data_IF_049138746220
#
_entry.id   IF_049138746220
#
_cell.length_a   1.000
_cell.length_b   1.000
_cell.length_c   1.000
_cell.angle_alpha   90.00
_cell.angle_beta   90.00
_cell.angle_gamma   90.00
#
_symmetry.space_group_name_H-M   'P 1'
#
loop_
_entity.id
_entity.type
_entity.pdbx_description
1 polymer ?
#
# COMPACT_ATOMS: atom_id res chain seq x y z
N UNK A 1 57.57 15.14 -29.17
CA UNK A 1 57.68 15.52 -27.75
C UNK A 1 57.92 14.10 -26.85
N UNK A 2 59.20 13.57 -27.10
CA UNK A 2 60.05 12.26 -26.40
C UNK A 2 59.08 11.96 -24.74
N UNK A 3 59.06 10.91 -24.39
CA UNK A 3 59.71 9.59 -24.25
C UNK A 3 58.73 8.49 -24.05
N UNK A 4 58.96 7.35 -24.63
CA UNK A 4 60.02 6.33 -24.85
C UNK A 4 60.44 5.34 -23.38
N UNK A 5 60.00 4.21 -22.97
CA UNK A 5 60.15 2.97 -22.23
C UNK A 5 59.56 2.16 -22.54
N UNK A 6 60.81 1.37 -23.52
CA UNK A 6 60.60 -0.05 -23.96
C UNK A 6 61.70 -0.74 -22.67
N UNK A 7 60.74 -1.63 -22.01
CA UNK A 7 61.46 -2.80 -21.77
C UNK A 7 60.52 -4.45 -22.19
N UNK A 8 61.34 -5.40 -23.19
CA UNK A 8 61.40 -6.35 -23.49
C UNK A 8 61.43 -7.66 -22.21
N UNK A 9 61.29 -8.82 -22.48
CA UNK A 9 61.32 -9.72 -21.85
C UNK A 9 60.79 -11.04 -22.27
N UNK A 10 61.30 -11.82 -23.83
CA UNK A 10 61.42 -12.94 -23.81
C UNK A 10 62.86 -13.45 -23.36
N UNK A 11 63.24 -14.31 -22.51
CA UNK A 11 64.33 -15.31 -23.04
C UNK A 11 64.04 -16.85 -22.11
N UNK A 12 64.59 -17.35 -22.84
CA UNK A 12 64.46 -19.06 -22.65
C UNK A 12 65.06 -19.54 -20.82
N UNK A 13 64.52 -20.89 -21.39
CA UNK A 13 65.08 -21.61 -20.78
C UNK A 13 66.18 -22.71 -21.40
N UNK A 14 67.71 -22.64 -20.45
CA UNK A 14 68.45 -23.51 -21.03
C UNK A 14 69.39 -24.08 -19.99
N UNK A 15 69.60 -25.15 -19.39
CA UNK A 15 70.32 -26.14 -18.41
C UNK A 15 71.74 -26.11 -18.17
N UNK A 16 72.04 -26.34 -16.94
CA UNK A 16 73.09 -26.81 -16.58
C UNK A 16 74.60 -26.55 -16.12
N UNK A 17 75.07 -26.76 -14.98
CA UNK A 17 76.67 -27.21 -14.74
C UNK A 17 77.12 -27.17 -13.40
N UNK A 18 77.46 -27.94 -12.80
CA UNK A 18 77.74 -28.10 -11.06
C UNK A 18 78.94 -27.61 -10.21
N UNK A 19 78.78 -27.60 -9.17
CA UNK A 19 79.48 -26.58 -8.34
C UNK A 19 79.41 -27.11 -6.68
N UNK A 20 79.95 -28.02 -6.31
CA UNK A 20 80.07 -28.91 -4.71
C UNK A 20 80.41 -27.81 -3.83
N UNK A 21 80.06 -28.04 -2.78
CA UNK A 21 80.95 -27.66 -1.24
C UNK A 21 80.58 -26.48 -0.99
N UNK A 22 79.99 -25.81 0.10
CA UNK A 22 80.50 -25.53 1.80
C UNK A 22 79.67 -25.42 2.36
N UNK A 23 79.93 -26.05 3.67
CA UNK A 23 78.52 -25.61 4.55
C UNK A 23 78.67 -24.94 5.68
N UNK A 24 78.34 -24.57 5.95
CA UNK A 24 78.22 -23.96 6.92
C UNK A 24 76.80 -23.37 7.53
N UNK A 25 76.54 -24.37 8.73
CA UNK A 25 75.46 -24.44 9.50
C UNK A 25 75.54 -22.98 10.58
N UNK A 26 74.46 -22.39 10.69
CA UNK A 26 73.70 -22.29 11.64
C UNK A 26 72.95 -20.78 12.07
N UNK A 27 71.94 -20.75 12.50
CA UNK A 27 71.16 -20.01 13.28
C UNK A 27 69.98 -19.10 12.09
N UNK A 28 69.28 -19.33 11.99
CA UNK A 28 67.94 -18.62 12.10
C UNK A 28 66.57 -19.32 11.77
N UNK A 29 66.02 -19.88 12.33
CA UNK A 29 64.83 -20.67 12.63
C UNK A 29 63.97 -20.24 13.43
N UNK A 30 62.97 -19.80 13.01
CA UNK A 30 61.33 -19.46 13.73
C UNK A 30 60.62 -18.15 13.13
N UNK A 31 61.13 -17.16 11.73
CA UNK A 31 60.22 -16.16 11.17
C UNK A 31 59.62 -16.17 10.18
N UNK A 32 59.79 -17.44 8.69
CA UNK A 32 59.16 -17.95 8.15
C UNK A 32 57.86 -18.08 8.00
N UNK A 33 57.82 -19.11 9.33
CA UNK A 33 55.99 -19.41 8.61
C UNK A 33 55.20 -18.60 9.10
N UNK A 34 55.34 -17.50 10.33
CA UNK A 34 54.60 -16.63 10.94
C UNK A 34 54.05 -15.40 9.51
N UNK A 35 55.44 -15.21 8.85
CA UNK A 35 55.05 -14.34 7.66
C UNK A 35 54.30 -15.24 6.25
N UNK A 36 54.47 -16.42 5.64
CA UNK A 36 53.36 -16.87 5.20
C UNK A 36 52.11 -17.03 5.88
N UNK A 37 51.96 -17.79 7.10
CA UNK A 37 50.93 -17.15 7.55
C UNK A 37 49.95 -16.14 7.35
N UNK A 38 50.56 -14.97 7.73
CA UNK A 38 50.11 -13.70 7.35
C UNK A 38 49.91 -13.46 6.01
N UNK A 39 50.26 -13.90 5.30
CA UNK A 39 50.25 -13.69 3.53
C UNK A 39 48.77 -14.44 3.39
N UNK A 40 48.84 -15.74 4.00
CA UNK A 40 47.59 -17.09 3.88
C UNK A 40 46.18 -16.02 4.07
N UNK A 41 46.66 -15.98 5.16
CA UNK A 41 45.43 -14.93 6.08
C UNK A 41 45.02 -14.06 5.17
N UNK A 42 46.17 -12.84 4.99
CA UNK A 42 45.71 -11.59 3.77
C UNK A 42 45.11 -12.11 2.55
N UNK A 43 45.25 -13.46 2.14
CA UNK A 43 44.93 -13.92 0.80
C UNK A 43 43.52 -14.31 1.00
N UNK A 44 43.13 -14.79 2.33
CA UNK A 44 41.71 -15.15 3.04
C UNK A 44 41.18 -14.21 3.27
N UNK A 45 41.01 -13.12 3.94
CA UNK A 45 40.79 -12.58 3.99
C UNK A 45 40.12 -10.88 2.92
N UNK A 46 40.89 -11.04 1.59
CA UNK A 46 40.88 -10.31 0.44
C UNK A 46 39.48 -11.53 -0.19
N UNK A 47 39.55 -12.79 -0.44
CA UNK A 47 38.84 -13.62 -0.88
C UNK A 47 37.33 -13.24 -0.14
N UNK A 48 37.51 -13.01 0.85
CA UNK A 48 36.30 -13.05 1.91
C UNK A 48 35.30 -11.62 1.77
N UNK A 49 36.42 -10.32 1.89
CA UNK A 49 36.16 -9.13 1.01
C UNK A 49 35.42 -9.25 -0.20
N UNK A 50 35.87 -9.32 -1.15
CA UNK A 50 35.75 -9.90 -2.25
C UNK A 50 34.03 -10.69 -2.39
N UNK A 51 34.03 -11.79 -1.93
CA UNK A 51 32.82 -12.71 -1.91
C UNK A 51 31.31 -11.46 -0.86
N UNK A 52 31.83 -10.35 0.14
CA UNK A 52 31.22 -9.88 0.76
C UNK A 52 30.54 -8.63 0.00
N UNK A 53 31.82 -8.02 -1.02
CA UNK A 53 31.26 -7.12 -2.40
C UNK A 53 30.09 -7.57 -3.07
N UNK A 54 30.58 -9.00 -3.73
CA UNK A 54 29.63 -9.48 -4.55
C UNK A 54 28.33 -9.49 -4.26
N UNK A 55 27.99 -9.84 -2.86
CA UNK A 55 26.93 -10.18 -1.93
C UNK A 55 26.00 -8.83 -2.04
N UNK A 56 26.72 -7.77 -1.89
CA UNK A 56 26.30 -6.69 -1.46
C UNK A 56 25.68 -6.25 -3.09
N UNK A 57 26.60 -6.45 -4.01
CA UNK A 57 26.57 -6.12 -5.31
C UNK A 57 25.18 -7.08 -5.50
N UNK A 58 24.82 -7.73 -5.64
CA UNK A 58 23.63 -8.71 -5.96
C UNK A 58 22.43 -8.27 -5.04
N UNK A 59 22.75 -8.23 -4.08
CA UNK A 59 21.71 -7.59 -3.45
C UNK A 59 20.93 -6.10 -3.74
N UNK A 60 21.56 -5.24 -4.27
CA UNK A 60 21.56 -4.05 -4.79
C UNK A 60 20.88 -3.96 -6.08
N UNK A 61 21.27 -4.85 -6.62
CA UNK A 61 20.98 -5.49 -7.93
C UNK A 61 19.45 -5.92 -7.82
N UNK A 62 19.35 -7.08 -6.93
CA UNK A 62 17.79 -7.35 -6.41
C UNK A 62 16.73 -6.46 -6.11
N UNK A 63 17.34 -5.44 -5.45
CA UNK A 63 16.48 -4.70 -4.45
C UNK A 63 16.26 -3.35 -5.57
N UNK A 64 16.90 -3.30 -6.66
CA UNK A 64 17.07 -2.35 -7.55
C UNK A 64 15.74 -2.97 -8.77
N UNK A 65 15.69 -4.38 -8.82
CA UNK A 65 14.63 -4.88 -10.36
C UNK A 65 13.62 -4.90 -9.25
N UNK A 66 13.42 -5.20 -8.02
CA UNK A 66 12.05 -5.03 -7.39
C UNK A 66 11.63 -3.91 -7.60
N UNK A 67 12.16 -2.76 -7.50
CA UNK A 67 12.07 -1.23 -7.25
C UNK A 67 11.59 -0.73 -8.97
N UNK A 68 12.17 -1.53 -10.21
CA UNK A 68 11.11 -1.15 -11.11
C UNK A 68 10.38 -2.24 -11.25
N UNK A 69 10.20 -3.30 -10.86
CA UNK A 69 9.04 -4.13 -11.31
C UNK A 69 7.90 -2.93 -10.57
N UNK A 70 8.39 -2.64 -9.34
CA UNK A 70 6.86 -1.85 -8.61
C UNK A 70 6.88 -0.57 -9.19
N UNK A 71 8.05 -0.03 -9.92
CA UNK A 71 7.41 1.72 -10.97
C UNK A 71 7.20 1.27 -11.87
N UNK A 72 6.71 0.02 -12.83
CA UNK A 72 6.04 -0.32 -13.70
C UNK A 72 4.67 -0.80 -13.54
N UNK A 73 4.46 -1.33 -12.67
CA UNK A 73 3.33 -1.85 -11.78
C UNK A 73 2.05 -0.41 -11.62
N UNK A 74 3.14 0.45 -10.91
CA UNK A 74 2.14 1.41 -10.54
C UNK A 74 2.18 2.48 -11.81
N UNK A 75 2.54 2.64 -12.72
CA UNK A 75 2.71 3.20 -13.90
C UNK A 75 1.23 2.52 -14.40
N UNK A 76 0.83 1.39 -14.87
CA UNK A 76 -0.48 0.26 -15.08
C UNK A 76 -1.41 1.19 -14.50
N UNK A 77 -1.13 0.80 -12.94
CA UNK A 77 -2.47 1.00 -12.55
C UNK A 77 -2.82 2.87 -12.52
N UNK A 78 -1.81 3.44 -12.57
CA UNK A 78 -1.95 5.28 -12.67
C UNK A 78 -3.14 4.95 -14.15
N UNK A 79 -2.47 4.31 -15.10
CA UNK A 79 -3.08 4.54 -16.95
C UNK A 79 -4.39 4.02 -16.43
N UNK A 80 -4.83 2.97 -15.85
CA UNK A 80 -6.20 2.31 -15.35
C UNK A 80 -7.04 2.88 -14.58
N UNK A 81 -6.54 3.43 -13.68
CA UNK A 81 -7.07 4.53 -13.09
C UNK A 81 -7.40 5.93 -13.65
N UNK A 82 -6.92 6.79 -14.30
CA UNK A 82 -7.02 7.49 -15.60
C UNK A 82 -8.23 7.27 -16.44
N UNK A 83 -7.72 6.12 -16.99
CA UNK A 83 -8.85 4.80 -18.13
C UNK A 83 -10.24 5.33 -17.46
N UNK A 84 -10.52 4.29 -16.67
CA UNK A 84 -11.93 4.40 -15.40
C UNK A 84 -12.28 6.08 -15.51
N UNK A 85 -12.10 6.85 -15.03
CA UNK A 85 -12.20 8.33 -14.81
C UNK A 85 -12.49 8.61 -15.85
N UNK A 86 -12.11 8.68 -16.86
CA UNK A 86 -12.37 9.28 -18.43
C UNK A 86 -13.69 8.53 -18.96
N UNK A 87 -13.79 7.17 -18.85
CA UNK A 87 -15.03 6.57 -18.91
C UNK A 87 -15.93 7.09 -18.27
N UNK A 88 -15.86 7.06 -16.45
CA UNK A 88 -17.23 7.63 -15.78
C UNK A 88 -17.51 9.14 -16.15
N UNK A 89 -16.16 9.63 -16.33
CA UNK A 89 -16.72 11.47 -17.04
C UNK A 89 -17.61 11.13 -18.09
N UNK A 90 -17.05 10.19 -19.24
CA UNK A 90 -18.02 10.04 -20.57
C UNK A 90 -19.43 9.31 -20.33
N UNK A 91 -19.25 8.45 -19.33
CA UNK A 91 -20.71 7.47 -19.00
C UNK A 91 -21.72 9.16 -17.96
N UNK A 92 -21.26 9.33 -17.23
CA UNK A 92 -22.30 10.80 -16.98
C UNK A 92 -22.44 12.12 -17.94
N UNK A 93 -21.93 12.22 -19.01
CA UNK A 93 -22.45 12.65 -19.52
C UNK A 93 -23.35 12.53 -20.62
N UNK A 94 -23.12 11.23 -21.02
CA UNK A 94 -24.00 10.55 -21.96
C UNK A 94 -25.68 10.37 -21.31
N UNK A 95 -25.63 10.17 -19.50
CA UNK A 95 -26.59 10.46 -18.16
C UNK A 95 -27.14 11.62 -18.76
N UNK A 96 -26.67 12.58 -18.85
CA UNK A 96 -26.97 14.41 -18.84
C UNK A 96 -27.80 14.24 -20.05
N UNK A 97 -27.31 13.66 -20.93
CA UNK A 97 -27.56 14.28 -22.22
C UNK A 97 -29.00 13.53 -22.71
N UNK A 98 -29.40 12.04 -22.31
CA UNK A 98 -30.49 11.37 -22.00
C UNK A 98 -31.83 11.32 -21.03
N UNK A 99 -31.44 12.23 -19.96
CA UNK A 99 -31.99 12.81 -19.06
C UNK A 99 -32.69 14.05 -19.54
N UNK A 100 -31.76 14.79 -20.04
CA UNK A 100 -32.41 16.15 -21.23
C UNK A 100 -33.47 15.64 -22.57
N UNK A 101 -32.74 14.52 -23.13
CA UNK A 101 -34.17 13.82 -24.10
C UNK A 101 -35.50 13.28 -23.51
N UNK A 102 -35.39 12.64 -22.20
CA UNK A 102 -36.33 11.91 -21.35
C UNK A 102 -37.23 13.38 -21.33
N UNK A 103 -36.62 14.37 -20.27
CA UNK A 103 -37.49 15.13 -20.34
C UNK A 103 -38.24 15.96 -21.19
N UNK A 104 -37.53 15.86 -22.43
CA UNK A 104 -38.60 16.88 -23.54
C UNK A 104 -39.26 16.00 -23.89
N UNK A 105 -39.15 14.30 -24.10
CA UNK A 105 -40.10 13.45 -24.26
C UNK A 105 -41.37 13.33 -24.11
N UNK A 106 -40.99 13.37 -22.22
CA UNK A 106 -42.03 13.65 -20.93
C UNK A 106 -43.18 15.30 -21.09
N UNK A 107 -42.38 16.05 -21.37
CA UNK A 107 -43.38 17.58 -22.05
C UNK A 107 -44.17 16.80 -23.21
N UNK A 108 -43.77 16.21 -24.17
CA UNK A 108 -44.55 15.72 -25.14
C UNK A 108 -45.54 14.99 -25.29
N UNK A 109 -45.08 14.14 -24.04
CA UNK A 109 -46.39 12.92 -23.97
C UNK A 109 -47.26 13.71 -23.19
N UNK A 110 -47.06 14.68 -22.00
CA UNK A 110 -47.84 15.37 -21.26
C UNK A 110 -48.77 16.83 -21.59
N UNK A 111 -48.33 16.96 -23.09
CA UNK A 111 -48.83 17.53 -23.76
C UNK A 111 -49.94 16.94 -24.84
N UNK A 112 -49.53 16.01 -25.24
CA UNK A 112 -50.71 15.01 -25.76
C UNK A 112 -51.44 14.35 -25.31
N UNK A 113 -51.50 14.07 -23.66
CA UNK A 113 -52.47 13.44 -22.81
C UNK A 113 -53.35 14.40 -22.65
N UNK A 114 -52.81 15.86 -22.50
CA UNK A 114 -53.99 17.15 -21.85
C UNK A 114 -54.84 17.53 -23.05
N UNK A 115 -54.27 16.88 -24.55
CA UNK A 115 -55.15 17.29 -25.42
C UNK A 115 -56.12 16.06 -25.62
N UNK A 116 -55.62 14.79 -25.40
CA UNK A 116 -56.72 13.36 -25.79
C UNK A 116 -57.92 13.81 -24.54
N UNK A 117 -57.41 14.10 -22.79
CA UNK A 117 -58.12 14.02 -21.93
C UNK A 117 -59.15 15.40 -22.54
N UNK A 118 -58.93 16.64 -23.14
CA UNK A 118 -59.59 17.37 -23.62
C UNK A 118 -60.82 17.09 -24.67
N UNK A 119 -60.37 15.88 -25.09
CA UNK A 119 -61.20 15.87 -26.10
C UNK A 119 -62.17 14.38 -25.64
N UNK A 120 -61.65 13.95 -24.70
CA UNK A 120 -62.68 12.89 -23.73
C UNK A 120 -63.77 13.40 -23.09
N UNK A 121 -63.53 14.87 -23.00
CA UNK A 121 -64.59 15.50 -21.81
C UNK A 121 -65.71 16.62 -22.55
N UNK A 122 -65.95 15.61 -23.97
CA UNK A 122 -67.27 16.13 -24.75
C UNK A 122 -68.45 15.34 -25.07
N UNK A 123 -68.58 15.03 -23.72
CA UNK A 123 -69.98 13.84 -24.02
C UNK A 123 -70.21 13.42 -22.60
N UNK A 124 -71.61 15.18 -21.61
CA UNK A 124 -72.30 14.45 -21.04
C UNK A 124 -72.19 15.45 -20.26
N UNK A 125 -73.77 16.09 -20.37
CA UNK A 125 -74.08 17.52 -19.98
C UNK A 125 -74.23 17.88 -18.62
N UNK A 126 -74.50 18.99 -18.15
CA UNK A 126 -75.26 19.20 -16.84
C UNK A 126 -74.91 20.46 -16.00
N UNK A 127 -75.07 21.60 -16.33
CA UNK A 127 -75.48 22.62 -15.38
C UNK A 127 -75.45 22.99 -14.26
N UNK A 128 -75.16 24.18 -14.36
CA UNK A 128 -74.81 24.99 -12.79
C UNK A 128 -73.63 25.87 -12.41
N UNK A 129 -73.35 27.01 -12.73
CA UNK A 129 -73.37 28.30 -12.51
C UNK A 129 -72.04 28.89 -11.30
N UNK A 130 -71.30 29.56 -12.29
CA UNK A 130 -70.60 30.80 -11.46
C UNK A 130 -70.09 30.64 -10.29
N UNK A 131 -68.52 31.18 -10.49
CA UNK A 131 -68.17 32.64 -9.63
C UNK A 131 -66.84 32.29 -9.01
N UNK A 132 -65.30 32.45 -9.60
CA UNK A 132 -64.87 33.40 -9.13
C UNK A 132 -63.68 32.99 -8.32
N UNK A 133 -62.29 33.27 -8.34
CA UNK A 133 -61.51 34.52 -9.12
C UNK A 133 -60.10 34.24 -8.43
N UNK A 134 -59.45 34.19 -9.09
CA UNK A 134 -57.68 34.42 -9.32
C UNK A 134 -57.57 33.70 -8.25
N UNK A 135 -55.70 33.13 -7.96
CA UNK A 135 -54.63 34.13 -8.87
C UNK A 135 -53.51 33.05 -8.19
N UNK A 136 -52.93 33.13 -9.86
CA UNK A 136 -51.30 33.68 -9.69
C UNK A 136 -50.47 33.05 -8.98
N UNK A 137 -49.10 32.50 -9.77
CA UNK A 137 -47.75 32.21 -9.22
C UNK A 137 -47.32 33.34 -8.55
N UNK A 138 -46.32 32.48 -7.41
CA UNK A 138 -45.39 32.75 -7.03
C UNK A 138 -44.42 31.55 -5.87
N UNK A 139 -43.40 31.24 -6.39
CA UNK A 139 -42.16 31.16 -5.05
C UNK A 139 -42.37 30.33 -3.84
N UNK A 140 -41.95 29.11 -3.77
CA UNK A 140 -41.19 29.33 -2.91
C UNK A 140 -40.75 29.37 -1.55
N UNK A 141 -39.73 28.78 -0.87
CA UNK A 141 -39.48 29.05 0.32
C UNK A 141 -40.36 27.58 1.70
N UNK A 142 -40.12 26.56 1.70
CA UNK A 142 -38.88 25.64 2.17
C UNK A 142 -39.43 25.97 4.26
N UNK A 143 -39.62 24.94 4.67
CA UNK A 143 -38.37 24.38 5.80
C UNK A 143 -39.15 23.00 6.10
N UNK A 144 -38.41 21.99 6.74
CA UNK A 144 -38.38 21.18 7.71
C UNK A 144 -39.49 20.41 7.79
N UNK A 145 -39.82 18.75 7.85
CA UNK A 145 -38.19 18.19 9.08
C UNK A 145 -37.72 16.72 8.12
N UNK A 146 -36.90 16.12 7.87
CA UNK A 146 -36.63 15.04 7.95
C UNK A 146 -37.08 13.70 8.10
N UNK A 147 -37.54 13.11 7.08
CA UNK A 147 -37.01 11.49 7.20
C UNK A 147 -36.20 11.35 6.19
N UNK A 148 -35.03 10.90 6.61
CA UNK A 148 -33.86 10.36 5.63
C UNK A 148 -33.87 9.36 5.33
N UNK A 149 -34.97 7.86 4.69
CA UNK A 149 -34.47 7.21 3.71
C UNK A 149 -34.11 6.63 2.78
N UNK A 150 -32.54 6.57 2.68
CA UNK A 150 -31.38 6.23 1.79
C UNK A 150 -31.20 5.39 1.40
N UNK A 151 -31.07 5.17 0.33
CA UNK A 151 -30.78 3.82 -0.50
C UNK A 151 -30.08 2.72 0.20
N UNK A 152 -30.44 1.89 -0.05
CA UNK A 152 -30.11 0.30 0.63
C UNK A 152 -28.23 0.40 -0.11
N UNK A 153 -27.95 0.79 0.60
CA UNK A 153 -26.41 0.59 0.96
C UNK A 153 -26.01 -0.74 1.27
N UNK A 154 -24.67 -1.20 0.23
CA UNK A 154 -24.26 -2.52 0.69
C UNK A 154 -23.25 -2.43 2.17
N UNK A 155 -24.03 -1.65 3.10
CA UNK A 155 -23.33 -1.16 4.59
C UNK A 155 -23.67 -2.06 5.71
N UNK A 156 -24.00 -3.60 5.35
CA UNK A 156 -24.45 -4.25 6.54
C UNK A 156 -23.16 -5.12 6.53
N UNK A 157 -21.96 -4.89 6.75
CA UNK A 157 -20.85 -5.60 7.02
C UNK A 157 -19.79 -4.31 7.53
N UNK A 158 -20.14 -2.96 7.36
CA UNK A 158 -18.83 -2.29 7.84
C UNK A 158 -19.56 -1.80 9.05
N UNK A 159 -20.38 -1.61 9.70
CA UNK A 159 -21.42 -1.66 10.88
C UNK A 159 -20.44 -2.57 12.00
N UNK A 160 -20.08 -4.02 11.80
CA UNK A 160 -19.97 -4.63 12.77
C UNK A 160 -18.71 -4.90 13.11
N UNK A 161 -17.63 -3.62 11.96
CA UNK A 161 -16.51 -3.17 12.52
C UNK A 161 -15.97 -2.08 12.78
N UNK A 162 -17.38 -1.48 13.32
CA UNK A 162 -17.24 0.27 14.18
C UNK A 162 -17.98 -0.05 14.98
N UNK A 163 -17.58 -0.83 16.26
CA UNK A 163 -17.86 -0.65 17.55
C UNK A 163 -17.59 0.67 17.88
N UNK A 164 -18.23 2.08 18.01
CA UNK A 164 -18.04 3.13 18.42
C UNK A 164 -16.92 3.52 18.61
N UNK A 165 -16.05 4.05 17.85
CA UNK A 165 -14.51 4.39 17.68
C UNK A 165 -14.17 5.72 18.69
N UNK A 166 -13.15 5.90 19.76
CA UNK A 166 -13.51 7.00 20.17
C UNK A 166 -12.59 8.03 19.67
N UNK A 167 -12.22 9.19 20.17
CA UNK A 167 -11.07 9.60 19.47
C UNK A 167 -9.85 9.70 20.19
N UNK A 168 -10.35 9.05 21.19
CA UNK A 168 -8.62 8.67 22.08
C UNK A 168 -8.20 7.51 21.41
N UNK A 169 -8.99 6.45 20.90
CA UNK A 169 -8.86 5.34 20.45
C UNK A 169 -8.26 5.29 18.33
N UNK A 170 -9.26 6.23 18.34
CA UNK A 170 -9.05 6.91 16.53
C UNK A 170 -7.51 7.13 16.66
N UNK A 171 -7.08 8.23 17.67
CA UNK A 171 -5.71 8.92 17.56
C UNK A 171 -4.57 7.76 17.94
N UNK A 172 -5.25 6.82 18.95
CA UNK A 172 -4.36 5.09 18.96
C UNK A 172 -3.92 4.45 18.26
N UNK A 173 -5.08 4.46 17.04
CA UNK A 173 -4.92 3.61 15.99
C UNK A 173 -3.56 4.29 14.85
N UNK A 174 -4.16 5.42 15.02
CA UNK A 174 -3.25 6.37 14.13
C UNK A 174 -1.92 6.60 14.41
N UNK A 175 -1.21 6.71 15.58
CA UNK A 175 -0.42 6.36 16.09
C UNK A 175 0.68 5.14 15.88
N UNK A 176 -0.07 3.97 16.55
CA UNK A 176 -0.26 2.70 16.63
C UNK A 176 0.43 2.19 14.97
N UNK A 177 -0.70 2.62 14.04
CA UNK A 177 -0.09 2.14 12.50
C UNK A 177 0.92 2.78 11.82
N UNK A 178 1.16 4.09 12.13
CA UNK A 178 2.53 4.95 11.60
C UNK A 178 3.70 3.90 12.18
N UNK A 179 3.89 4.10 13.16
CA UNK A 179 4.49 3.48 13.86
C UNK A 179 4.94 1.87 13.42
N UNK A 180 3.66 1.08 12.94
CA UNK A 180 3.75 -0.46 12.80
C UNK A 180 4.24 -0.25 11.18
N UNK A 181 3.53 0.57 10.42
CA UNK A 181 4.14 1.00 9.04
C UNK A 181 5.51 1.05 8.35
N UNK A 182 6.77 1.32 9.79
CA UNK A 182 8.09 2.15 9.90
C UNK A 182 8.79 0.74 9.84
N UNK A 183 8.37 -0.88 10.60
CA UNK A 183 8.80 -2.03 11.84
C UNK A 183 8.13 -3.25 10.21
N UNK A 184 9.02 -3.44 9.41
CA UNK A 184 8.35 -4.34 8.60
C UNK A 184 8.62 -5.71 9.46
N UNK A 185 9.05 -5.80 10.65
CA UNK A 185 9.42 -7.13 11.36
C UNK A 185 8.55 -7.38 12.43
N UNK A 186 7.66 -5.96 12.46
CA UNK A 186 6.45 -6.00 13.86
C UNK A 186 7.51 -5.77 14.71
N UNK A 187 6.47 -5.35 16.34
CA UNK A 187 7.46 -5.01 17.26
C UNK A 187 6.25 -5.20 18.60
N UNK A 188 7.00 -5.85 19.90
CA UNK A 188 6.61 -5.69 20.97
C UNK A 188 5.44 -4.65 21.27
N UNK A 189 4.40 -5.45 22.19
CA UNK A 189 3.67 -4.28 23.07
C UNK A 189 3.97 -3.37 23.57
N UNK A 190 5.38 -3.68 24.39
CA UNK A 190 6.36 -2.61 25.58
C UNK A 190 6.94 -1.94 24.51
N UNK A 191 6.96 -2.01 23.47
CA UNK A 191 8.08 -1.68 22.49
C UNK A 191 6.65 -0.24 21.77
N UNK A 192 6.14 -0.72 20.93
CA UNK A 192 4.92 0.22 20.91
C UNK A 192 4.25 1.07 22.01
N UNK A 193 3.86 0.70 22.95
CA UNK A 193 3.75 1.76 24.06
C UNK A 193 4.73 2.41 24.38
N UNK A 194 6.06 1.88 24.82
CA UNK A 194 7.43 3.06 24.99
C UNK A 194 6.61 4.43 23.74
N UNK A 195 6.40 3.82 22.44
CA UNK A 195 6.43 5.10 21.90
C UNK A 195 4.79 6.07 21.44
N UNK A 196 3.91 5.11 21.88
CA UNK A 196 2.81 5.88 22.50
C UNK A 196 3.22 6.67 23.23
N UNK A 197 3.39 6.03 24.51
CA UNK A 197 3.42 6.98 25.48
C UNK A 197 4.12 8.79 25.72
N UNK A 198 5.08 8.93 24.54
CA UNK A 198 5.29 10.00 24.40
C UNK A 198 4.46 11.18 23.69
N UNK A 199 3.07 10.60 23.25
CA UNK A 199 1.93 11.45 23.12
C UNK A 199 0.99 11.19 23.63
N UNK A 200 0.83 10.42 24.51
CA UNK A 200 -0.26 10.05 25.52
C UNK A 200 0.02 9.05 26.57
N UNK A 201 0.58 9.76 27.44
CA UNK A 201 1.11 9.23 28.77
C UNK A 201 0.18 8.37 29.34
N UNK A 202 -1.03 8.86 29.03
CA UNK A 202 -2.50 8.29 30.01
C UNK A 202 -2.74 6.65 30.04
N UNK A 203 -1.67 6.28 28.97
CA UNK A 203 -2.29 4.53 28.27
C UNK A 203 -1.74 3.97 29.26
N UNK A 204 -1.95 3.01 29.32
CA UNK A 204 -1.35 1.30 29.53
C UNK A 204 -1.16 0.36 28.75
N UNK A 205 -0.25 -0.28 28.79
CA UNK A 205 0.18 -1.46 27.98
C UNK A 205 -1.26 -2.35 27.65
N UNK A 206 -1.89 -2.81 28.52
CA UNK A 206 -2.65 -3.72 28.93
C UNK A 206 -4.21 -3.06 27.93
N UNK A 207 -4.51 -1.56 27.81
CA UNK A 207 -5.34 -0.98 26.96
C UNK A 207 -5.12 -0.88 25.75
N UNK A 208 -3.62 -0.85 25.59
CA UNK A 208 -2.98 -0.74 24.15
C UNK A 208 -3.03 -2.17 23.14
N UNK A 209 -2.72 -2.67 24.38
CA UNK A 209 -2.76 -5.01 23.51
C UNK A 209 -4.67 -5.04 23.24
N UNK A 210 -5.13 -4.52 24.30
CA UNK A 210 -6.99 -4.44 23.95
C UNK A 210 -7.39 -4.11 22.85
N UNK A 211 -6.95 -3.19 22.34
CA UNK A 211 -7.03 -1.88 21.30
C UNK A 211 -6.59 -3.09 19.89
N UNK A 212 -5.37 -3.32 19.75
CA UNK A 212 -4.58 -3.86 18.74
C UNK A 212 -5.72 -5.11 18.72
N UNK A 213 -6.58 -5.89 19.91
CA UNK A 213 -7.12 -7.16 19.24
C UNK A 213 -8.41 -7.17 19.10
N UNK A 214 -8.73 -5.97 19.11
CA UNK A 214 -9.96 -5.52 19.08
C UNK A 214 -9.77 -5.02 16.99
N UNK A 215 -9.06 -4.41 17.01
CA UNK A 215 -9.17 -3.95 15.65
C UNK A 215 -8.28 -5.28 15.31
N UNK A 216 -8.23 -6.30 14.86
CA UNK A 216 -7.69 -7.65 14.31
C UNK A 216 -7.80 -7.67 13.07
N UNK A 217 -8.39 -6.88 12.50
CA UNK A 217 -8.15 -6.73 10.82
C UNK A 217 -7.08 -5.20 10.92
N UNK A 218 -6.69 -4.40 11.19
CA UNK A 218 -5.76 -3.42 10.89
C UNK A 218 -4.36 -4.21 11.42
N UNK A 219 -4.37 -4.77 12.97
CA UNK A 219 -3.17 -5.28 13.55
C UNK A 219 -2.84 -6.91 13.38
N UNK A 220 -2.41 -7.22 13.15
CA UNK A 220 -1.80 -8.89 12.67
C UNK A 220 -0.56 -9.30 14.41
N UNK A 221 -0.84 -10.23 14.67
CA UNK A 221 -0.17 -10.99 16.24
C UNK A 221 0.43 -12.36 15.61
N UNK A 222 2.08 -11.68 15.47
CA UNK A 222 2.69 -12.71 15.01
C UNK A 222 3.22 -13.77 16.05
N UNK A 223 3.71 -14.66 16.30
CA UNK A 223 4.67 -15.40 16.94
C UNK A 223 5.98 -15.91 16.04
N UNK A 224 7.24 -15.04 16.17
CA UNK A 224 8.20 -14.98 15.36
C UNK A 224 9.53 -16.09 16.29
N UNK A 225 9.94 -16.76 16.24
CA UNK A 225 10.79 -17.57 17.02
C UNK A 225 10.84 -19.47 17.01
N UNK A 226 11.35 -20.11 17.34
CA UNK A 226 11.75 -21.86 17.30
C UNK A 226 11.87 -21.77 19.50
N UNK A 227 10.87 -22.60 20.05
CA UNK A 227 11.36 -23.20 21.50
C UNK A 227 10.85 -22.02 22.06
N UNK A 228 12.07 -21.72 23.18
CA UNK A 228 11.99 -21.32 24.15
C UNK A 228 12.19 -19.84 23.54
N UNK A 229 12.48 -19.26 22.25
CA UNK A 229 12.60 -17.59 22.16
C UNK A 229 11.91 -17.17 21.03
N UNK A 230 10.42 -17.78 21.52
CA UNK A 230 9.07 -17.46 20.55
C UNK A 230 8.39 -16.49 21.09
N UNK A 231 8.62 -14.82 20.51
CA UNK A 231 7.97 -13.74 20.52
C UNK A 231 7.09 -13.32 19.87
N UNK A 232 5.94 -12.52 20.69
CA UNK A 232 5.10 -11.89 20.28
C UNK A 232 5.28 -10.52 19.89
N UNK A 233 4.62 -10.85 17.93
CA UNK A 233 4.93 -9.19 17.57
C UNK A 233 3.84 -8.45 16.73
N UNK A 234 3.59 -7.62 16.97
CA UNK A 234 2.55 -7.10 16.17
C UNK A 234 2.97 -6.18 14.79
N UNK A 235 2.04 -6.34 14.07
CA UNK A 235 2.46 -5.96 12.25
C UNK A 235 1.09 -5.27 12.36
N UNK A 236 1.17 -4.94 11.10
CA UNK A 236 0.13 -3.74 10.79
C UNK A 236 -0.58 -4.42 9.15
N UNK A 237 -1.88 -5.00 9.63
CA UNK A 237 -1.99 -5.91 8.61
C UNK A 237 -2.86 -5.60 7.54
N UNK A 238 -2.96 -4.15 7.28
CA UNK A 238 -3.72 -3.40 5.84
C UNK A 238 -5.26 -3.63 6.72
N UNK A 239 -6.07 -3.26 5.69
CA UNK A 239 -7.59 -3.26 5.87
C UNK A 239 -7.93 -4.39 5.28
N UNK A 240 -7.96 -5.64 5.61
CA UNK A 240 -8.37 -6.88 5.25
C UNK A 240 -9.81 -6.65 4.62
N UNK A 241 -10.37 -6.05 3.53
CA UNK A 241 -11.56 -6.27 2.58
C UNK A 241 -11.92 -7.55 3.04
N UNK A 242 -12.45 -8.22 3.81
CA UNK A 242 -13.39 -9.38 4.01
C UNK A 242 -14.22 -9.49 2.52
N UNK A 243 -13.96 -10.16 1.60
CA UNK A 243 -15.26 -11.18 0.95
C UNK A 243 -15.65 -12.09 1.70
N UNK A 244 -16.44 -11.74 1.91
CA UNK A 244 -17.52 -13.15 2.85
C UNK A 244 -17.63 -14.15 1.46
N UNK A 245 -16.54 -15.00 1.28
CA UNK A 245 -16.75 -16.24 0.78
C UNK A 245 -17.28 -17.10 1.15
N UNK A 246 -19.19 -17.14 1.15
CA UNK A 246 -20.23 -18.13 1.26
C UNK A 246 -19.59 -19.36 1.16
N UNK A 247 -19.82 -20.25 2.33
CA UNK A 247 -19.55 -21.67 2.47
C UNK A 247 -20.66 -21.61 1.92
N UNK A 248 -20.33 -22.62 0.94
CA UNK A 248 -21.82 -23.29 0.08
C UNK A 248 -21.33 -24.91 -0.91
N UNK A 249 -21.13 -25.34 -0.54
CA UNK A 249 -21.25 -26.97 -1.02
C UNK A 249 -21.06 -28.04 -0.30
#
# INVERSE_FOLDING_TARGET
HEDSMDTDSEDEGGAAAAGGKNKMKKQGGGGGGDKQSLKDENDSLRCQLEAYKNEVEILKLDMQTDVDAKDKQLKVTQKTLENVQMNLMDARREQADAAFKSMQLNKQLNALKHKLNKESKGKDGGDGDAKDDADDASAETMETKTDTTLLTEPSLELSALTSNVTELEAKLIGLISIFLHIHPFGASVEYIWSYVQKFVPAVKSSDLESLMRRFGGLFTQDLVGIGANIERRWKYGGIAVTEATSSGM
#
